data_IF_547258732838
#
_entry.id   IF_547258732838
#
_cell.length_a   1.000
_cell.length_b   1.000
_cell.length_c   1.000
_cell.angle_alpha   90.00
_cell.angle_beta   90.00
_cell.angle_gamma   90.00
#
_symmetry.space_group_name_H-M   'P 1'
#
loop_
_entity.id
_entity.type
_entity.pdbx_description
1 polymer ?
#
# COMPACT_ATOMS: atom_id res chain seq x y z
N UNK A 1 14.46 0.57 9.55
CA UNK A 1 14.06 1.27 9.87
C UNK A 1 12.24 0.70 9.53
N UNK A 2 11.41 0.79 11.06
CA UNK A 2 10.55 -0.11 11.39
C UNK A 2 9.63 0.11 10.30
N UNK A 3 8.45 -0.64 10.08
CA UNK A 3 7.02 -0.02 9.28
C UNK A 3 6.28 0.59 10.19
N UNK A 4 6.22 1.89 10.72
CA UNK A 4 5.48 2.13 11.59
C UNK A 4 4.55 3.51 10.52
N UNK A 5 3.41 3.96 11.27
CA UNK A 5 2.94 5.52 10.60
C UNK A 5 3.67 6.49 10.44
N UNK A 6 4.58 6.62 11.56
CA UNK A 6 5.81 8.00 12.05
C UNK A 6 6.72 8.18 11.27
N UNK A 7 7.51 6.50 11.03
CA UNK A 7 8.38 6.58 10.34
C UNK A 7 8.30 6.82 8.59
N UNK A 8 6.55 6.54 8.06
CA UNK A 8 6.18 6.12 7.11
C UNK A 8 6.03 7.88 6.72
N UNK A 9 5.60 8.78 7.78
CA UNK A 9 5.15 10.84 7.68
C UNK A 9 6.49 11.12 7.51
N UNK A 10 7.77 10.74 7.97
CA UNK A 10 9.23 11.66 8.35
C UNK A 10 9.58 10.98 6.88
N UNK A 11 9.76 9.91 6.58
CA UNK A 11 10.09 9.70 4.91
C UNK A 11 9.51 10.72 4.04
N UNK A 12 7.71 10.61 3.70
CA UNK A 12 6.92 11.32 3.17
C UNK A 12 7.66 12.84 2.76
N UNK A 13 7.71 13.25 4.02
CA UNK A 13 8.00 14.84 4.43
C UNK A 13 9.25 15.18 3.80
N UNK A 14 10.51 14.25 3.93
CA UNK A 14 12.01 14.16 3.35
C UNK A 14 11.73 14.19 1.89
N UNK A 15 10.78 13.69 1.33
CA UNK A 15 10.70 13.64 -0.18
C UNK A 15 10.22 14.27 -0.57
N UNK A 16 9.37 14.90 -0.12
CA UNK A 16 8.73 16.22 -0.46
C UNK A 16 10.00 17.23 -0.66
N UNK A 17 10.29 17.29 0.49
CA UNK A 17 11.77 18.49 0.49
C UNK A 17 12.59 18.52 -0.29
N UNK A 18 13.03 17.12 -0.30
CA UNK A 18 14.03 16.39 -1.82
C UNK A 18 13.84 16.76 -2.79
N UNK A 19 12.58 16.38 -3.32
CA UNK A 19 11.88 16.96 -4.98
C UNK A 19 11.58 18.35 -4.59
N UNK A 20 11.50 19.23 -3.71
CA UNK A 20 11.44 20.36 -3.83
C UNK A 20 12.75 21.29 -4.04
N UNK A 21 13.79 20.77 -3.53
CA UNK A 21 15.49 20.83 -3.78
C UNK A 21 16.21 20.80 -4.83
N UNK A 22 15.55 19.03 -5.51
CA UNK A 22 16.14 18.88 -6.55
C UNK A 22 15.59 19.04 -8.14
N UNK A 23 14.32 19.74 -7.82
CA UNK A 23 13.93 19.86 -9.28
C UNK A 23 13.18 21.24 -9.01
N UNK A 24 13.00 21.91 -7.89
CA UNK A 24 12.23 22.98 -7.47
C UNK A 24 10.86 23.09 -8.37
N UNK A 25 10.04 21.98 -6.96
CA UNK A 25 8.97 21.80 -7.26
C UNK A 25 7.99 21.47 -6.32
N UNK A 26 6.82 22.04 -5.94
CA UNK A 26 6.10 22.15 -5.31
C UNK A 26 4.99 21.03 -5.48
N UNK A 27 5.17 19.42 -4.39
CA UNK A 27 4.47 18.32 -4.40
C UNK A 27 3.09 18.97 -3.77
N UNK A 28 1.86 18.47 -4.19
CA UNK A 28 0.38 19.33 -3.97
C UNK A 28 -0.04 17.91 -3.80
N UNK A 29 0.43 16.61 -4.17
CA UNK A 29 -0.75 15.48 -4.31
C UNK A 29 0.33 14.53 -3.54
N UNK A 30 -0.16 13.26 -2.82
CA UNK A 30 0.67 12.13 -2.58
C UNK A 30 0.00 10.96 -2.23
N UNK A 31 -0.21 10.27 -2.89
CA UNK A 31 -0.44 8.71 -3.71
C UNK A 31 0.13 7.75 -2.81
N UNK A 32 -0.44 6.63 -1.52
CA UNK A 32 0.00 5.88 -1.24
C UNK A 32 -1.22 4.51 -1.31
N UNK A 33 -0.41 3.25 -0.82
CA UNK A 33 -1.12 2.48 -0.48
C UNK A 33 -2.00 2.41 0.67
N UNK A 34 -3.24 1.17 0.79
CA UNK A 34 -4.09 1.68 1.51
C UNK A 34 -4.01 0.26 2.94
N UNK A 35 -2.84 0.10 3.10
CA UNK A 35 -2.49 -0.45 4.38
C UNK A 35 -3.05 0.60 5.43
N UNK A 36 -3.45 0.08 6.73
CA UNK A 36 -3.64 1.16 7.87
C UNK A 36 -2.47 1.85 8.27
N UNK A 37 -1.75 1.71 8.38
CA UNK A 37 -0.21 2.83 8.87
C UNK A 37 -0.16 3.79 7.77
N UNK A 38 -0.66 3.66 6.14
CA UNK A 38 -0.84 5.27 5.26
C UNK A 38 -2.37 5.72 5.79
N UNK A 39 -2.89 4.88 6.08
CA UNK A 39 -4.15 5.55 5.81
C UNK A 39 -3.97 6.62 7.49
N UNK A 40 -3.30 6.04 8.48
CA UNK A 40 -3.30 7.29 9.54
C UNK A 40 -2.42 8.30 9.41
N UNK A 41 -1.10 7.47 8.56
CA UNK A 41 -0.17 8.43 7.93
C UNK A 41 -1.07 9.64 7.36
N UNK A 42 -1.41 9.31 6.53
CA UNK A 42 -2.73 10.27 5.91
C UNK A 42 -3.45 11.42 6.69
N UNK A 43 -4.11 10.72 7.99
CA UNK A 43 -4.85 11.45 8.51
C UNK A 43 -3.96 12.59 9.56
N UNK A 44 -2.40 12.27 10.03
CA UNK A 44 -1.61 12.86 10.87
C UNK A 44 -1.02 14.01 9.68
N UNK A 45 -0.98 13.65 8.35
CA UNK A 45 -0.37 15.05 7.17
C UNK A 45 -1.54 15.67 7.29
N UNK A 46 -2.35 14.89 6.89
CA UNK A 46 -3.57 16.42 6.60
C UNK A 46 -3.99 17.38 7.86
N UNK A 47 -4.01 17.01 8.75
CA UNK A 47 -4.11 17.57 9.96
C UNK A 47 -2.81 18.62 10.21
N UNK A 48 -1.87 18.40 9.09
CA UNK A 48 -0.50 19.66 10.00
C UNK A 48 -0.42 19.92 8.35
N UNK A 49 -0.80 19.99 7.26
CA UNK A 49 -0.87 20.49 6.27
C UNK A 49 -1.89 20.27 5.26
N UNK A 50 -2.89 21.41 5.41
CA UNK A 50 -3.79 21.40 4.76
C UNK A 50 -4.04 21.83 3.01
N UNK A 51 -3.05 21.58 2.44
CA UNK A 51 -2.70 22.03 1.17
C UNK A 51 -2.17 21.02 0.74
N UNK A 52 -2.23 19.77 0.95
CA UNK A 52 -1.33 18.72 0.60
C UNK A 52 -2.81 17.87 0.18
N UNK A 53 -2.71 17.21 -1.13
CA UNK A 53 -4.25 16.22 -1.08
C UNK A 53 -3.67 14.85 -1.47
N UNK A 54 -3.64 14.04 -0.53
CA UNK A 54 -3.66 12.62 -0.48
C UNK A 54 -4.88 11.66 -0.62
N UNK A 55 -4.58 10.91 -1.13
CA UNK A 55 -5.66 9.64 -1.76
C UNK A 55 -4.68 8.01 -1.47
N UNK A 56 -5.44 7.06 -0.88
CA UNK A 56 -5.39 5.65 -1.41
C UNK A 56 -5.45 5.53 -2.56
N UNK A 57 -4.40 4.10 -2.88
CA UNK A 57 -4.66 3.88 -4.61
C UNK A 57 -5.60 3.25 -4.75
N UNK A 58 -6.41 3.67 -6.43
CA UNK A 58 -7.37 3.01 -6.40
C UNK A 58 -7.29 1.84 -7.19
N UNK A 59 -6.00 1.14 -7.58
CA UNK A 59 -5.93 -0.11 -7.64
C UNK A 59 -5.59 -1.03 -6.80
N UNK A 60 -5.99 -0.65 -5.39
CA UNK A 60 -5.60 -1.79 -4.10
C UNK A 60 -7.26 -1.58 -3.50
N UNK A 61 -8.13 -0.94 -4.06
CA UNK A 61 -9.48 -1.12 -3.68
C UNK A 61 -10.31 -2.28 -4.69
N UNK A 62 -9.67 -2.38 -6.08
CA UNK A 62 -10.10 -3.30 -6.79
C UNK A 62 -9.85 -4.24 -6.04
N UNK A 63 -9.33 -5.17 -5.36
CA UNK A 63 -8.46 -6.21 -4.84
C UNK A 63 -9.59 -6.37 -3.88
N UNK A 64 -10.05 -5.90 -2.74
CA UNK A 64 -11.31 -6.07 -2.09
C UNK A 64 -12.16 -6.71 -2.66
N UNK A 65 -12.74 -5.63 -3.93
CA UNK A 65 -13.69 -5.55 -5.06
C UNK A 65 -13.74 -7.23 -5.61
N UNK A 66 -12.50 -7.82 -6.52
CA UNK A 66 -12.04 -8.88 -6.75
C UNK A 66 -12.19 -10.03 -5.77
N UNK A 67 -11.65 -10.13 -4.55
CA UNK A 67 -11.77 -11.06 -3.35
C UNK A 67 -13.71 -11.05 -2.92
N UNK A 68 -14.40 -9.78 -3.09
CA UNK A 68 -15.77 -10.06 -2.87
C UNK A 68 -16.79 -10.92 -3.90
N UNK A 69 -16.30 -10.39 -4.94
CA UNK A 69 -16.80 -10.77 -6.64
C UNK A 69 -16.58 -12.30 -7.07
N UNK A 70 -15.32 -12.99 -6.27
CA UNK A 70 -15.13 -13.88 -6.69
C UNK A 70 -15.59 -15.18 -5.76
N UNK A 71 -16.28 -16.43 -6.42
CA UNK A 71 -16.84 -17.47 -5.51
C UNK A 71 -15.82 -18.10 -4.69
N UNK A 72 -16.17 -18.38 -3.21
CA UNK A 72 -15.65 -18.89 -2.19
C UNK A 72 -15.01 -20.45 -2.56
N UNK A 73 -16.07 -20.95 -3.24
CA UNK A 73 -16.16 -22.65 -3.69
C UNK A 73 -14.78 -22.52 -4.80
N UNK A 74 -14.87 -22.32 -5.65
CA UNK A 74 -13.74 -21.76 -6.98
C UNK A 74 -12.55 -21.80 -6.14
N UNK A 75 -12.64 -20.69 -5.36
CA UNK A 75 -10.90 -20.16 -4.79
C UNK A 75 -10.54 -21.63 -3.90
N UNK A 76 -10.93 -22.27 -3.38
CA UNK A 76 -11.00 -23.50 -2.50
C UNK A 76 -10.47 -24.60 -3.54
N UNK A 77 -11.01 -24.50 -4.54
CA UNK A 77 -10.32 -25.73 -5.10
C UNK A 77 -8.92 -25.59 -6.14
N UNK A 78 -9.03 -23.83 -6.55
CA UNK A 78 -7.69 -23.44 -6.71
C UNK A 78 -6.49 -23.47 -5.87
N UNK A 79 -6.83 -23.00 -4.04
CA UNK A 79 -5.99 -23.10 -3.38
C UNK A 79 -5.21 -24.56 -2.52
N UNK A 80 -6.34 -25.86 -3.21
CA UNK A 80 -5.86 -27.00 -3.10
C UNK A 80 -4.96 -27.73 -3.72
N UNK A 81 -5.24 -26.90 -5.17
CA UNK A 81 -3.49 -27.35 -6.24
C UNK A 81 -2.59 -26.59 -6.22
N UNK A 82 -2.63 -25.58 -5.49
CA UNK A 82 -1.51 -24.70 -5.05
C UNK A 82 -1.02 -25.26 -4.42
N UNK A 83 -1.28 -25.68 -3.51
CA UNK A 83 -0.78 -25.90 -1.53
C UNK A 83 -0.12 -27.73 -1.91
N UNK A 84 -0.69 -28.19 -3.03
CA UNK A 84 -0.37 -29.73 -3.55
C UNK A 84 1.08 -29.51 -4.32
N UNK A 85 1.31 -28.70 -4.96
CA UNK A 85 2.36 -27.90 -5.65
C UNK A 85 3.90 -27.64 -4.88
N UNK A 86 2.77 -26.45 -4.40
CA UNK A 86 4.18 -26.19 -2.90
C UNK A 86 4.69 -26.96 -2.01
N UNK A 87 4.02 -28.18 -2.06
CA UNK A 87 4.05 -28.89 -0.74
C UNK A 87 4.87 -29.87 -1.45
N UNK A 88 4.71 -30.73 -2.59
CA UNK A 88 5.51 -31.74 -3.57
C UNK A 88 6.09 -31.43 -4.27
N UNK A 89 6.44 -30.60 -4.66
CA UNK A 89 7.23 -29.85 -5.78
C UNK A 89 8.65 -29.65 -5.70
N UNK A 90 8.47 -29.52 -4.26
CA UNK A 90 10.25 -28.92 -4.06
C UNK A 90 11.03 -29.54 -4.21
N UNK A 91 12.11 -29.16 -4.91
CA UNK A 91 13.18 -30.14 -5.31
C UNK A 91 13.61 -30.83 -3.34
N UNK A 92 14.06 -32.25 -3.60
CA UNK A 92 14.72 -32.48 -2.03
C UNK A 92 16.31 -31.88 -1.67
N UNK A 93 15.99 -31.20 -0.96
CA UNK A 93 17.34 -29.88 -0.32
C UNK A 93 18.56 -30.92 0.10
#
# INVERSE_FOLDING_TARGET
MTKSPQNCKVLCLECIQKAKDKFNCDVKVVVTDNARSMEKMRKELLDQDSDLIMYGCSALWLQPFGRDSTTSAITKHITVVQNYFRNHHKPLA
#
